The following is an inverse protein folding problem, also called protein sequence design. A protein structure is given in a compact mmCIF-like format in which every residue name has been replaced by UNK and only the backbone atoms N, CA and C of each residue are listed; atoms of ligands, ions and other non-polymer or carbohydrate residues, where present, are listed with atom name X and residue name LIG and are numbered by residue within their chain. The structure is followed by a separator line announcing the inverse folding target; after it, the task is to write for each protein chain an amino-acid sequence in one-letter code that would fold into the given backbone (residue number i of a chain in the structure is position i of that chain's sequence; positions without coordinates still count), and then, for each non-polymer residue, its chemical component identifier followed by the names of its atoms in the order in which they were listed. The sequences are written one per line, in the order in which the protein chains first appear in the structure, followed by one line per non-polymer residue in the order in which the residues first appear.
data_IF_985025379418
#
_entry.id   IF_985025379418
#
_cell.length_a   1.000
_cell.length_b   1.000
_cell.length_c   1.000
_cell.angle_alpha   90.00
_cell.angle_beta   90.00
_cell.angle_gamma   90.00
#
_symmetry.space_group_name_H-M   'P 1'
#
loop_
_entity.id
_entity.type
_entity.pdbx_description
1 polymer ?
#
# COMPACT_ATOMS: atom_id res chain seq x y z
N UNK A 1 -15.08 -6.76 11.05
CA UNK A 1 -12.95 -6.71 11.27
C UNK A 1 -12.16 -7.79 10.92
N UNK A 2 -11.84 -6.82 9.78
CA UNK A 2 -11.71 -7.65 8.27
C UNK A 2 -12.77 -7.84 7.49
N UNK A 3 -13.41 -6.57 6.69
CA UNK A 3 -14.16 -6.95 5.57
C UNK A 3 -13.45 -7.25 4.59
N UNK A 4 -12.96 -8.80 4.75
CA UNK A 4 -12.24 -9.70 4.05
C UNK A 4 -13.54 -10.05 2.77
N UNK A 5 -13.85 -10.12 2.11
CA UNK A 5 -14.05 -10.38 0.64
C UNK A 5 -14.82 -9.67 -0.41
N UNK A 6 -13.96 -8.44 -0.54
CA UNK A 6 -14.04 -7.79 -1.49
C UNK A 6 -12.79 -8.46 -2.39
N UNK A 7 -13.60 -8.97 -4.42
CA UNK A 7 -12.71 -8.85 -5.11
C UNK A 7 -12.05 -7.57 -5.20
N UNK A 8 -12.48 -6.83 -5.18
CA UNK A 8 -12.11 -4.99 -5.32
C UNK A 8 -10.62 -5.14 -5.14
N UNK A 9 -10.07 -5.87 -3.70
CA UNK A 9 -9.07 -5.37 -3.10
C UNK A 9 -8.30 -6.68 -4.09
N UNK A 10 -9.12 -8.16 -4.20
CA UNK A 10 -7.50 -8.78 -4.80
C UNK A 10 -7.24 -8.42 -6.58
N UNK A 11 -7.97 -7.10 -6.99
CA UNK A 11 -8.00 -6.73 -8.58
C UNK A 11 -6.67 -5.63 -8.29
N UNK A 12 -6.88 -5.30 -7.29
CA UNK A 12 -6.34 -3.66 -6.80
C UNK A 12 -4.37 -3.99 -6.73
N UNK A 13 -4.57 -5.67 -5.64
CA UNK A 13 -3.60 -6.10 -5.61
C UNK A 13 -2.65 -6.58 -6.94
N UNK A 14 -3.54 -7.39 -7.36
CA UNK A 14 -2.96 -7.61 -9.27
C UNK A 14 -2.55 -6.52 -10.27
N UNK A 15 -3.68 -5.78 -10.38
CA UNK A 15 -2.88 -4.70 -10.79
C UNK A 15 -2.00 -3.75 -10.50
N UNK A 16 -1.69 -4.00 -9.21
CA UNK A 16 -0.11 -3.17 -8.44
C UNK A 16 1.02 -3.76 -8.64
N UNK A 17 0.77 -5.71 -8.74
CA UNK A 17 1.96 -5.93 -8.93
C UNK A 17 2.26 -5.94 -10.42
N UNK A 18 1.05 -6.39 -11.51
CA UNK A 18 1.73 -6.38 -12.81
C UNK A 18 2.43 -4.56 -13.29
N UNK A 19 2.07 -3.64 -12.40
CA UNK A 19 2.84 -2.60 -12.47
C UNK A 19 3.76 -2.65 -11.53
N UNK A 20 4.10 -2.46 -10.70
CA UNK A 20 5.51 -3.28 -9.91
C UNK A 20 6.05 -3.91 -10.90
N UNK A 21 6.57 -5.25 -11.47
CA UNK A 21 6.84 -6.10 -12.17
C UNK A 21 7.64 -5.57 -13.67
N UNK A 22 6.41 -4.34 -14.17
CA UNK A 22 6.69 -3.12 -15.29
C UNK A 22 7.42 -2.23 -14.64
N UNK A 23 8.30 -2.41 -13.79
CA UNK A 23 8.93 -1.49 -13.43
C UNK A 23 8.68 0.04 -12.50
N UNK A 24 7.30 -0.18 -12.03
CA UNK A 24 6.78 0.96 -10.88
C UNK A 24 7.81 0.40 -9.75
N UNK A 25 7.53 1.95 -8.88
CA UNK A 25 8.36 1.88 -7.74
C UNK A 25 7.10 1.85 -6.71
N UNK A 26 6.13 2.40 -6.78
CA UNK A 26 4.87 2.80 -5.90
C UNK A 26 3.66 2.76 -6.00
N UNK A 27 2.59 2.61 -5.61
CA UNK A 27 1.53 2.76 -6.64
C UNK A 27 0.56 2.96 -5.14
N UNK A 28 -0.65 3.86 -4.57
CA UNK A 28 -1.33 4.19 -3.97
C UNK A 28 -2.68 2.89 -4.23
N UNK A 29 -2.91 1.93 -3.23
CA UNK A 29 -3.63 1.12 -2.94
C UNK A 29 -4.90 1.08 -2.51
N UNK A 30 -5.00 2.10 -1.78
CA UNK A 30 -6.45 2.43 -1.25
C UNK A 30 -5.53 3.82 -0.32
N UNK A 31 -6.91 4.77 -0.29
CA UNK A 31 -7.40 5.68 -0.04
C UNK A 31 -8.74 5.92 1.14
N UNK A 32 -8.09 5.95 2.54
CA UNK A 32 -9.71 6.45 3.48
C UNK A 32 -9.49 7.53 4.04
N UNK A 33 -10.41 8.43 3.92
CA UNK A 33 -10.59 9.78 4.50
C UNK A 33 -9.47 10.55 5.74
N UNK A 34 -8.74 9.47 6.37
CA UNK A 34 -8.11 9.18 7.43
C UNK A 34 -6.49 8.70 7.19
N UNK A 35 -6.79 7.49 6.05
CA UNK A 35 -5.59 6.99 5.90
C UNK A 35 -5.09 6.39 4.31
N UNK A 36 -3.90 6.88 4.04
CA UNK A 36 -3.75 6.27 2.41
C UNK A 36 -2.93 4.73 2.97
N UNK A 37 -3.26 4.00 2.13
CA UNK A 37 -2.27 2.89 1.89
C UNK A 37 -1.52 3.14 0.44
N UNK A 38 -0.18 2.75 0.66
CA UNK A 38 0.44 2.41 -0.83
C UNK A 38 1.73 1.24 -0.79
N UNK A 39 1.29 0.63 -1.90
CA UNK A 39 2.40 -0.23 -1.62
C UNK A 39 3.36 -0.08 -3.01
N UNK A 40 4.43 -0.61 -2.25
CA UNK A 40 5.72 0.05 -2.88
C UNK A 40 6.96 -1.95 -3.14
N UNK A 41 7.24 -1.19 -4.17
CA UNK A 41 8.17 -2.57 -4.88
C UNK A 41 9.75 -2.74 -4.03
N UNK A 42 10.17 -3.79 -3.78
CA UNK A 42 11.41 -4.27 -3.07
C UNK A 42 12.07 -4.84 -4.00
N UNK A 43 13.13 -3.82 -4.43
CA UNK A 43 14.13 -4.69 -5.32
C UNK A 43 15.31 -4.67 -4.73
N UNK A 44 16.34 -5.84 -5.65
CA UNK A 44 17.62 -5.98 -5.70
C UNK A 44 18.67 -4.78 -5.68
N UNK A 45 19.46 -4.75 -5.90
CA UNK A 45 20.73 -3.87 -6.72
C UNK A 45 20.41 -4.16 -8.04
N UNK A 46 20.48 -5.10 -8.56
CA UNK A 46 20.16 -5.36 -10.18
C UNK A 46 18.78 -4.88 -10.65
N UNK A 47 17.50 -4.26 -9.93
CA UNK A 47 16.59 -3.50 -9.86
C UNK A 47 15.24 -5.04 -10.49
N UNK A 48 15.52 -6.15 -9.59
CA UNK A 48 14.64 -7.02 -9.90
C UNK A 48 13.96 -7.12 -8.87
N UNK A 49 12.57 -7.07 -8.94
CA UNK A 49 11.79 -7.11 -7.80
C UNK A 49 11.36 -8.27 -6.68
N UNK A 50 11.61 -7.97 -5.96
CA UNK A 50 11.93 -9.29 -4.65
C UNK A 50 10.71 -9.44 -3.97
N UNK A 51 9.82 -8.44 -3.81
CA UNK A 51 8.48 -8.67 -3.84
C UNK A 51 7.74 -6.81 -3.53
N UNK A 52 6.81 -6.39 -2.60
CA UNK A 52 6.54 -5.34 -1.82
C UNK A 52 6.52 -5.42 -0.52
N UNK A 53 6.34 -3.86 -0.04
CA UNK A 53 5.41 -3.89 1.60
C UNK A 53 3.93 -2.59 1.15
N UNK A 54 3.44 -3.14 2.22
CA UNK A 54 2.63 -1.54 1.98
C UNK A 54 2.78 -0.56 3.19
N UNK A 55 2.45 0.16 2.79
CA UNK A 55 2.65 1.21 3.63
C UNK A 55 1.57 2.66 3.96
N UNK A 56 1.49 2.75 4.82
CA UNK A 56 0.11 3.42 5.40
C UNK A 56 0.99 4.88 6.07
N UNK A 57 0.36 5.83 5.40
CA UNK A 57 0.10 7.52 5.65
C UNK A 57 -0.95 7.58 6.21
N UNK A 58 -0.74 8.48 7.78
CA UNK A 58 -2.27 9.07 8.15
C UNK A 58 -2.11 10.35 7.91
N UNK A 59 -3.51 10.49 6.96
CA UNK A 59 -3.77 11.94 6.96
C UNK A 59 -3.95 12.92 7.65
N UNK A 60 -3.00 13.94 8.30
CA UNK A 60 -3.00 14.37 9.52
C UNK A 60 -3.35 15.35 9.07
N UNK A 61 -4.47 16.16 9.09
CA UNK A 61 -5.76 17.02 9.09
C UNK A 61 -5.73 18.01 10.12
N UNK A 62 -4.11 18.38 9.94
CA UNK A 62 -4.04 19.50 11.10
C UNK A 62 -3.55 19.06 12.59
N UNK A 63 -2.67 18.00 12.37
CA UNK A 63 -1.73 17.69 13.65
C UNK A 63 -1.92 16.86 14.68
N UNK A 64 -3.02 15.98 14.53
CA UNK A 64 -3.62 14.61 15.46
C UNK A 64 -2.92 13.38 14.92
N UNK A 65 -1.70 12.94 15.21
CA UNK A 65 -1.12 11.80 14.84
C UNK A 65 -2.73 10.97 14.97
N UNK A 66 -2.41 9.52 14.10
CA UNK A 66 -3.86 8.82 14.38
C UNK A 66 -3.09 7.95 15.63
N UNK A 67 -4.19 7.67 16.63
CA UNK A 67 -4.06 6.97 18.01
C UNK A 67 -3.53 5.56 17.44
N UNK A 68 -2.24 5.75 18.22
CA UNK A 68 -1.26 4.30 18.01
C UNK A 68 -2.29 3.33 18.22
N UNK A 69 -1.62 2.33 17.32
CA UNK A 69 -1.66 0.83 17.71
C UNK A 69 -0.89 0.47 19.27
N UNK A 70 -1.51 0.19 19.62
CA UNK A 70 -0.84 -0.17 21.43
C UNK A 70 -0.19 -1.97 20.78
N UNK A 71 0.96 -1.64 21.03
CA UNK A 71 2.43 -3.14 21.14
C UNK A 71 1.80 -3.73 22.44
#
# INVERSE_FOLDING_TARGET
MLDCHNPTSQRIIRETLTFLEAGGEERLISEDGSRRGYMRAVRDPAGRLLGYYERYECMTNGGERCPNDSG
#
